data_IF_730106411193
#
_entry.id   IF_730106411193
#
_cell.length_a   1.000
_cell.length_b   1.000
_cell.length_c   1.000
_cell.angle_alpha   90.00
_cell.angle_beta   90.00
_cell.angle_gamma   90.00
#
_symmetry.space_group_name_H-M   'P 1'
#
loop_
_entity.id
_entity.type
_entity.pdbx_description
1 polymer ?
#
# COMPACT_ATOMS: atom_id res chain seq x y z
N UNK A 1 -17.34 -0.62 -0.24
CA UNK A 1 -17.45 -1.50 0.71
C UNK A 1 -18.64 -2.03 1.37
N UNK A 2 -19.97 -0.70 1.11
CA UNK A 2 -20.97 -1.06 1.49
C UNK A 2 -22.13 -2.14 0.18
N UNK A 3 -21.28 -1.48 -1.24
CA UNK A 3 -22.52 -2.61 -1.31
C UNK A 3 -21.19 -4.19 -1.47
N UNK A 4 -20.44 -4.53 -1.10
CA UNK A 4 -19.70 -5.70 -0.94
C UNK A 4 -20.34 -6.32 0.08
N UNK A 5 -20.73 -5.61 1.42
CA UNK A 5 -21.35 -5.92 2.39
C UNK A 5 -23.09 -6.54 2.07
N UNK A 6 -23.54 -5.61 1.28
CA UNK A 6 -24.79 -5.40 0.84
C UNK A 6 -24.87 -6.70 -0.10
N UNK A 7 -23.81 -6.98 -0.59
CA UNK A 7 -24.06 -8.24 -1.55
C UNK A 7 -24.36 -8.26 -2.96
N UNK A 8 -24.22 -6.68 -3.19
CA UNK A 8 -24.54 -6.29 -5.11
C UNK A 8 -22.89 -6.37 -5.62
N UNK A 9 -22.01 -6.54 -5.22
CA UNK A 9 -21.25 -7.07 -6.50
C UNK A 9 -21.32 -8.76 -6.30
N UNK A 10 -21.48 -8.94 -8.12
CA UNK A 10 -21.05 -10.24 -8.66
C UNK A 10 -19.38 -10.80 -8.51
N UNK A 11 -19.36 -11.88 -9.06
CA UNK A 11 -17.82 -12.47 -9.25
C UNK A 11 -16.66 -11.11 -10.30
N UNK A 12 -17.60 -11.29 -10.85
CA UNK A 12 -16.51 -10.02 -12.21
C UNK A 12 -15.89 -8.78 -11.41
N UNK A 13 -17.12 -8.11 -10.68
CA UNK A 13 -16.88 -7.15 -9.70
C UNK A 13 -15.80 -7.56 -8.77
N UNK A 14 -16.30 -8.32 -7.80
CA UNK A 14 -15.17 -8.80 -7.10
C UNK A 14 -13.55 -9.13 -7.12
N UNK A 15 -13.94 -9.48 -8.60
CA UNK A 15 -12.57 -9.53 -9.23
C UNK A 15 -11.65 -8.44 -9.52
N UNK A 16 -12.70 -7.65 -10.31
CA UNK A 16 -11.98 -6.21 -10.62
C UNK A 16 -11.71 -5.21 -9.58
N UNK A 17 -12.05 -5.49 -8.44
CA UNK A 17 -11.97 -5.21 -7.11
C UNK A 17 -10.62 -5.12 -6.64
N UNK A 18 -10.48 -6.56 -6.52
CA UNK A 18 -9.14 -7.18 -6.18
C UNK A 18 -7.97 -6.79 -7.54
N UNK A 19 -8.13 -6.45 -8.23
CA UNK A 19 -7.22 -6.34 -9.36
C UNK A 19 -6.58 -5.04 -9.27
N UNK A 20 -7.74 -3.81 -9.17
CA UNK A 20 -7.46 -2.64 -8.95
C UNK A 20 -6.75 -2.70 -7.29
N UNK A 21 -7.17 -3.46 -6.38
CA UNK A 21 -6.21 -3.26 -5.02
C UNK A 21 -4.93 -3.75 -5.47
N UNK A 22 -4.87 -4.95 -5.70
CA UNK A 22 -3.31 -5.20 -6.92
C UNK A 22 -2.57 -4.39 -7.00
N UNK A 23 -2.88 -3.35 -8.28
CA UNK A 23 -2.62 -2.82 -8.80
C UNK A 23 -1.55 -1.50 -7.25
N UNK A 24 -2.49 -0.98 -7.14
CA UNK A 24 -2.33 0.18 -6.17
C UNK A 24 -1.10 -0.67 -4.78
N UNK A 25 -1.29 -2.17 -4.43
CA UNK A 25 -0.35 -1.76 -3.35
C UNK A 25 0.99 -2.82 -4.04
N UNK A 26 0.98 -3.47 -5.49
CA UNK A 26 2.13 -3.85 -5.90
C UNK A 26 3.15 -2.68 -6.19
N UNK A 27 2.48 -1.21 -6.84
CA UNK A 27 3.37 -0.18 -7.20
C UNK A 27 4.02 0.68 -5.08
N UNK A 28 2.92 0.59 -4.21
CA UNK A 28 3.53 0.85 -3.30
C UNK A 28 4.44 0.08 -2.54
N UNK A 29 4.54 -1.15 -2.58
CA UNK A 29 4.96 -2.25 -2.24
C UNK A 29 6.58 -2.29 -2.86
N UNK A 30 6.43 -1.73 -4.06
CA UNK A 30 7.50 -2.01 -4.88
C UNK A 30 9.04 -0.67 -4.38
N UNK A 31 8.19 0.50 -4.27
CA UNK A 31 8.20 1.75 -4.41
C UNK A 31 9.04 1.83 -2.75
N UNK A 32 8.31 0.78 -1.98
CA UNK A 32 8.92 0.59 -0.67
C UNK A 32 10.01 -0.15 -0.25
N UNK A 33 10.09 -1.19 -0.69
CA UNK A 33 10.51 -2.65 -0.77
C UNK A 33 11.98 -2.30 -0.11
N UNK A 34 12.98 -1.25 0.00
CA UNK A 34 14.42 -1.49 0.61
C UNK A 34 13.80 -0.73 1.83
N UNK A 35 12.66 -0.15 2.26
CA UNK A 35 12.22 0.74 3.65
C UNK A 35 11.77 -0.74 4.65
N UNK A 36 10.52 -1.24 3.55
CA UNK A 36 10.16 -2.16 4.23
C UNK A 36 11.16 -3.35 4.56
N UNK A 37 12.12 -3.86 3.75
CA UNK A 37 12.97 -4.85 4.61
C UNK A 37 14.35 -3.98 5.76
N UNK A 38 14.64 -2.52 5.74
CA UNK A 38 15.23 -1.84 6.76
C UNK A 38 14.25 -1.98 8.08
N UNK A 39 12.69 -1.63 7.95
CA UNK A 39 12.24 -1.81 9.17
C UNK A 39 11.99 -3.05 9.81
N UNK A 40 12.03 -4.30 8.76
CA UNK A 40 12.26 -5.41 9.30
C UNK A 40 13.39 -6.07 10.61
N UNK A 41 14.87 -5.44 9.72
CA UNK A 41 15.94 -5.56 10.34
C UNK A 41 16.17 -4.67 11.70
N UNK A 42 15.14 -3.42 11.88
CA UNK A 42 15.62 -2.25 12.89
C UNK A 42 14.55 -1.85 13.70
N UNK A 43 13.20 -2.83 13.68
CA UNK A 43 12.27 -2.53 14.46
C UNK A 43 11.81 -4.21 14.38
N UNK A 44 12.01 -5.46 13.92
CA UNK A 44 11.76 -5.94 13.88
C UNK A 44 9.93 -6.31 13.58
N UNK A 45 9.69 -5.47 12.57
CA UNK A 45 8.74 -5.24 11.87
C UNK A 45 8.20 -6.18 10.40
N UNK A 46 8.13 -7.70 10.62
CA UNK A 46 7.40 -8.33 9.19
C UNK A 46 6.44 -8.23 8.78
N UNK A 47 6.49 -7.28 7.40
CA UNK A 47 5.43 -6.84 6.51
C UNK A 47 4.89 -7.78 5.98
N UNK A 48 3.49 -8.55 6.08
CA UNK A 48 2.66 -9.29 5.42
C UNK A 48 2.60 -8.64 3.80
N UNK A 49 2.91 -9.20 2.58
CA UNK A 49 2.57 -8.63 1.28
C UNK A 49 1.16 -8.78 1.35
N UNK A 50 0.70 -7.90 0.83
CA UNK A 50 -0.59 -7.88 0.61
C UNK A 50 -0.93 -7.86 -1.37
N UNK A 51 0.29 -7.34 -2.04
CA UNK A 51 0.32 -7.69 -3.53
C UNK A 51 0.61 -9.36 -3.79
N UNK A 52 0.97 -9.86 -2.78
CA UNK A 52 1.32 -11.67 -3.29
C UNK A 52 0.22 -11.89 -2.56
N UNK A 53 -0.35 -11.66 -1.40
CA UNK A 53 -2.39 -12.46 -1.15
C UNK A 53 -3.21 -11.87 -2.08
N UNK A 54 -3.28 -11.02 -2.99
CA UNK A 54 -3.91 -10.57 -4.20
C UNK A 54 -3.69 -11.23 -5.46
N UNK A 55 -2.54 -11.20 -5.67
CA UNK A 55 -1.76 -12.43 -7.05
C UNK A 55 -2.57 -13.49 -6.59
N UNK A 56 -2.51 -14.51 -5.71
CA UNK A 56 -3.12 -15.50 -5.18
C UNK A 56 -4.44 -15.89 -5.00
N UNK A 57 -5.31 -14.25 -4.84
CA UNK A 57 -6.34 -14.79 -5.08
C UNK A 57 -7.27 -14.36 -6.34
N UNK A 58 -6.18 -13.58 -7.00
CA UNK A 58 -6.14 -13.60 -8.72
C UNK A 58 -5.87 -14.72 -9.38
N UNK A 59 -5.31 -15.48 -9.09
CA UNK A 59 -4.23 -16.85 -9.87
C UNK A 59 -5.09 -17.34 -10.78
N UNK A 60 -6.13 -17.10 -10.64
CA UNK A 60 -7.43 -18.35 -10.81
C UNK A 60 -7.72 -17.25 -12.17
N UNK A 61 -7.88 -16.18 -12.45
CA UNK A 61 -8.59 -15.15 -13.26
C UNK A 61 -8.41 -13.82 -13.25
N UNK A 62 -6.99 -13.42 -13.40
CA UNK A 62 -6.60 -11.96 -13.69
C UNK A 62 -6.93 -11.93 -15.29
N UNK A 63 -7.89 -10.45 -15.14
CA UNK A 63 -8.17 -10.52 -16.75
C UNK A 63 -6.79 -10.12 -17.68
N UNK A 64 -6.51 -10.99 -18.67
CA UNK A 64 -5.39 -10.56 -19.29
C UNK A 64 -4.97 -9.27 -20.06
N UNK A 65 -6.10 -8.14 -20.14
CA UNK A 65 -5.94 -7.03 -20.66
C UNK A 65 -5.78 -5.91 -19.59
N UNK A 66 -5.19 -6.11 -18.37
CA UNK A 66 -4.38 -5.49 -17.49
C UNK A 66 -3.08 -5.37 -17.16
N UNK A 67 -2.46 -6.61 -18.19
CA UNK A 67 -1.23 -6.31 -17.87
C UNK A 67 0.01 -5.38 -19.51
N UNK A 68 -0.90 -4.47 -19.08
CA UNK A 68 -0.39 -2.95 -19.77
C UNK A 68 1.10 -3.04 -19.69
N UNK A 69 2.24 -3.42 -19.74
CA UNK A 69 3.36 -3.79 -20.10
C UNK A 69 4.02 -2.37 -19.33
N UNK A 70 4.76 -1.78 -18.48
CA UNK A 70 5.15 -0.65 -18.16
C UNK A 70 6.50 -0.36 -18.37
N UNK A 71 7.08 -1.45 -19.53
CA UNK A 71 8.58 -1.29 -19.97
C UNK A 71 8.28 -0.25 -21.09
N UNK A 72 8.55 1.17 -20.95
CA UNK A 72 8.93 2.11 -21.68
C UNK A 72 9.15 3.29 -20.94
N UNK A 73 9.99 3.36 -20.08
CA UNK A 73 10.85 4.91 -19.73
C UNK A 73 12.27 4.51 -20.53
N UNK A 74 12.00 4.71 -21.21
CA UNK A 74 13.50 5.37 -22.06
C UNK A 74 14.18 6.21 -21.27
N UNK A 75 15.06 5.32 -20.80
CA UNK A 75 16.71 6.28 -20.22
C UNK A 75 17.04 7.51 -21.25
N UNK A 76 17.07 8.46 -20.80
CA UNK A 76 17.47 9.89 -21.22
C UNK A 76 18.54 10.09 -20.86
N UNK A 77 19.93 10.41 -22.06
CA UNK A 77 21.17 10.57 -22.00
C UNK A 77 21.67 11.99 -21.31
N UNK A 78 22.50 11.72 -20.31
CA UNK A 78 23.28 13.62 -20.00
C UNK A 78 23.13 14.28 -21.19
N UNK A 79 22.56 15.54 -20.40
CA UNK A 79 23.28 16.86 -21.43
C UNK A 79 24.28 17.36 -20.11
N UNK A 80 25.21 17.68 -20.85
CA UNK A 80 26.56 18.41 -19.93
C UNK A 80 25.77 19.68 -19.95
N UNK A 81 25.89 20.13 -18.65
CA UNK A 81 26.11 21.90 -18.77
C UNK A 81 27.28 21.65 -17.41
N UNK A 82 28.40 22.07 -18.08
CA UNK A 82 29.59 22.49 -17.35
C UNK A 82 29.14 24.76 -17.19
N UNK A 83 29.24 24.75 -15.63
CA UNK A 83 29.29 26.33 -15.08
C UNK A 83 28.36 25.91 -14.16
N UNK A 84 28.70 26.54 -12.45
CA UNK A 84 28.21 27.55 -11.56
C UNK A 84 28.66 26.24 -10.13
N UNK A 85 29.41 26.22 -9.57
CA UNK A 85 29.68 25.52 -8.57
C UNK A 85 29.20 26.50 -7.31
N UNK A 86 27.80 26.17 -7.38
CA UNK A 86 26.80 26.29 -5.83
C UNK A 86 26.67 25.75 -4.98
N UNK A 87 26.44 25.80 -3.47
CA UNK A 87 26.86 25.12 -2.10
C UNK A 87 26.33 23.91 -2.21
N UNK A 88 27.63 22.63 -2.24
CA UNK A 88 26.90 21.27 -2.12
C UNK A 88 26.43 21.12 -0.89
N UNK A 89 26.48 21.71 0.11
CA UNK A 89 26.49 21.29 1.53
C UNK A 89 24.57 21.88 2.14
N UNK A 90 23.84 22.62 1.36
CA UNK A 90 22.83 23.22 1.79
C UNK A 90 21.75 22.23 0.84
N UNK A 91 22.06 21.46 -0.37
CA UNK A 91 21.45 20.66 -1.07
C UNK A 91 21.65 19.05 -0.83
N UNK A 92 23.03 18.87 -0.02
CA UNK A 92 22.67 17.47 0.74
C UNK A 92 21.90 17.59 1.57
N UNK A 93 21.55 18.71 3.00
CA UNK A 93 20.76 18.78 3.81
C UNK A 93 19.50 19.08 3.09
N UNK A 94 18.48 19.63 2.12
CA UNK A 94 17.64 19.17 1.26
C UNK A 94 17.13 18.29 0.82
N UNK A 95 17.96 17.50 0.64
CA UNK A 95 17.94 15.80 0.09
C UNK A 95 17.57 14.85 0.86
N UNK A 96 18.35 14.91 2.41
CA UNK A 96 18.70 14.13 3.44
C UNK A 96 17.15 14.90 4.09
N UNK A 97 16.93 15.82 4.24
CA UNK A 97 15.17 16.63 4.89
C UNK A 97 14.34 15.94 4.34
N UNK A 98 14.07 16.25 2.62
CA UNK A 98 13.21 15.32 1.69
C UNK A 98 12.91 13.75 1.69
N UNK A 99 14.42 12.96 2.24
CA UNK A 99 14.35 11.74 1.84
C UNK A 99 13.61 11.16 3.25
N UNK A 100 14.24 12.09 4.39
CA UNK A 100 13.45 11.38 6.02
C UNK A 100 12.52 11.83 6.00
N UNK A 101 11.45 12.97 5.33
CA UNK A 101 10.13 13.09 5.28
C UNK A 101 9.42 12.55 4.44
N UNK A 102 9.83 11.91 3.12
CA UNK A 102 9.68 10.75 2.59
C UNK A 102 9.49 9.13 3.33
N UNK A 103 10.19 9.09 3.99
CA UNK A 103 10.09 7.78 5.13
C UNK A 103 9.27 7.89 6.33
N UNK A 104 8.95 9.44 6.78
CA UNK A 104 7.86 9.71 7.93
C UNK A 104 6.35 8.98 7.42
N UNK A 105 6.40 9.86 6.09
CA UNK A 105 4.97 10.12 5.33
C UNK A 105 5.11 8.04 5.19
N UNK A 106 5.92 7.36 5.19
CA UNK A 106 6.25 6.04 4.92
C UNK A 106 5.14 5.46 5.68
N UNK A 107 5.62 5.66 7.42
CA UNK A 107 4.88 5.07 8.55
C UNK A 107 3.22 5.27 8.31
N UNK A 108 3.03 6.59 7.96
CA UNK A 108 1.78 6.72 7.66
C UNK A 108 0.78 5.97 6.92
N UNK A 109 1.26 5.83 5.61
CA UNK A 109 0.81 4.85 4.62
C UNK A 109 0.41 3.49 5.52
N UNK A 110 1.91 2.81 5.43
CA UNK A 110 1.37 1.58 6.31
C UNK A 110 0.64 1.65 7.54
N UNK A 111 0.86 2.77 8.26
CA UNK A 111 -0.54 2.65 9.35
C UNK A 111 -1.84 2.74 8.70
N UNK A 112 -2.22 2.81 7.65
CA UNK A 112 -3.59 2.58 6.66
C UNK A 112 -3.35 1.26 6.25
N UNK A 113 -2.57 0.86 5.72
CA UNK A 113 -2.63 -0.63 4.77
C UNK A 113 -3.03 -1.60 6.14
N UNK A 114 -1.67 -1.44 7.08
CA UNK A 114 -1.89 -2.63 8.77
C UNK A 114 -3.28 -2.28 9.17
N UNK A 115 -3.80 -0.82 9.46
CA UNK A 115 -4.91 -0.89 10.06
C UNK A 115 -6.24 -1.38 9.03
N UNK A 116 -5.88 -1.72 7.33
CA UNK A 116 -7.02 -1.96 6.63
C UNK A 116 -7.48 -3.18 6.75
N UNK A 117 -6.48 -4.55 7.67
CA UNK A 117 -6.89 -5.74 7.99
C UNK A 117 -7.75 -5.92 8.87
N UNK A 118 -7.63 -5.00 10.10
CA UNK A 118 -8.36 -5.01 10.92
C UNK A 118 -9.92 -5.26 10.60
N UNK A 119 -10.34 -5.12 9.54
CA UNK A 119 -12.10 -5.19 9.26
C UNK A 119 -12.03 -6.31 8.19
N UNK A 120 -10.89 -7.14 7.88
CA UNK A 120 -10.75 -8.41 6.94
C UNK A 120 -11.47 -9.47 7.40
N UNK A 121 -11.68 -9.42 8.93
CA UNK A 121 -12.47 -10.94 9.65
C UNK A 121 -13.55 -10.81 9.37
N UNK A 122 -14.29 -9.64 9.21
CA UNK A 122 -15.74 -9.58 8.99
C UNK A 122 -15.70 -9.57 7.33
N UNK A 123 -15.15 -9.37 6.62
CA UNK A 123 -15.19 -9.24 5.52
C UNK A 123 -15.35 -10.74 4.63
N UNK A 124 -13.94 -11.25 4.83
CA UNK A 124 -13.74 -12.53 4.72
C UNK A 124 -14.56 -13.72 5.28
N UNK A 125 -15.21 -13.53 6.22
CA UNK A 125 -16.17 -14.54 6.15
C UNK A 125 -17.76 -14.25 5.27
N UNK A 126 -18.08 -13.08 5.31
CA UNK A 126 -18.93 -12.87 4.31
C UNK A 126 -18.89 -13.49 2.59
N UNK A 127 -17.59 -13.02 2.11
CA UNK A 127 -16.99 -13.70 1.12
C UNK A 127 -16.55 -15.33 0.84
N UNK A 128 -16.54 -15.57 2.09
CA UNK A 128 -16.56 -17.48 1.75
C UNK A 128 -17.82 -17.74 1.77
N UNK A 129 -18.82 -17.08 2.38
CA UNK A 129 -20.63 -17.25 2.28
C UNK A 129 -20.95 -17.10 0.72
N UNK A 130 -20.56 -16.18 0.07
CA UNK A 130 -20.79 -15.64 -1.51
C UNK A 130 -20.07 -16.44 -2.50
N UNK A 131 -18.58 -16.97 -2.13
CA UNK A 131 -18.03 -17.16 -3.16
C UNK A 131 -17.10 -17.68 -3.01
N UNK A 132 -17.83 -19.33 -2.48
CA UNK A 132 -16.75 -20.27 -1.66
C UNK A 132 -15.75 -20.98 -2.45
N UNK A 133 -15.99 -21.09 -3.70
CA UNK A 133 -14.91 -21.49 -4.69
C UNK A 133 -13.69 -20.41 -5.15
N UNK A 134 -14.04 -19.06 -4.66
CA UNK A 134 -12.79 -18.23 -4.58
C UNK A 134 -11.73 -18.27 -3.56
N UNK A 135 -10.35 -18.21 -3.76
CA UNK A 135 -9.45 -18.02 -2.60
C UNK A 135 -9.93 -16.13 -1.87
N UNK A 136 -9.52 -15.86 -1.13
CA UNK A 136 -9.82 -14.61 -0.07
C UNK A 136 -8.56 -14.59 0.89
N UNK A 137 -7.05 -14.79 0.18
CA UNK A 137 -6.19 -14.58 1.08
C UNK A 137 -5.61 -13.41 1.53
N UNK A 138 -6.03 -12.34 0.85
CA UNK A 138 -5.75 -10.70 1.39
C UNK A 138 -6.78 -10.47 2.23
N UNK A 139 -8.03 -11.00 2.43
CA UNK A 139 -9.35 -10.35 3.50
C UNK A 139 -8.45 -11.26 4.29
N UNK A 140 -8.08 -12.59 4.38
CA UNK A 140 -7.94 -13.29 5.48
C UNK A 140 -6.91 -13.19 6.63
N UNK A 141 -5.91 -12.20 5.74
CA UNK A 141 -4.53 -11.80 6.72
C UNK A 141 -5.09 -11.22 7.75
N UNK A 142 -7.03 -10.38 8.04
CA UNK A 142 -7.29 -9.56 9.25
C UNK A 142 -7.89 -10.64 9.99
N UNK A 143 -8.25 -12.28 9.83
CA UNK A 143 -7.85 -12.67 10.61
C UNK A 143 -7.22 -12.89 12.32
N UNK A 144 -6.18 -12.52 12.18
CA UNK A 144 -4.99 -12.70 12.90
C UNK A 144 -4.94 -11.41 12.95
N UNK A 145 -5.29 -10.48 12.58
CA UNK A 145 -4.66 -8.73 12.72
C UNK A 145 -4.62 -8.29 14.16
N UNK A 146 -5.41 -8.59 15.13
CA UNK A 146 -5.14 -7.78 16.07
C UNK A 146 -3.84 -7.61 17.19
N UNK A 147 -3.65 -8.82 17.33
CA UNK A 147 -2.20 -8.61 18.22
C UNK A 147 -0.91 -7.63 17.35
N UNK A 148 -0.52 -8.24 15.91
CA UNK A 148 0.07 -7.42 14.86
C UNK A 148 -0.25 -5.99 15.22
N UNK A 149 -1.63 -5.77 14.92
CA UNK A 149 -1.83 -4.02 15.06
C UNK A 149 -1.51 -3.62 16.46
N UNK A 150 -1.76 -3.96 17.98
CA UNK A 150 -1.35 -3.63 18.96
C UNK A 150 0.10 -2.97 19.03
N UNK A 151 1.03 -4.28 18.35
CA UNK A 151 2.68 -4.59 18.24
C UNK A 151 3.26 -3.42 17.31
N UNK A 152 2.52 -3.00 16.54
CA UNK A 152 2.32 -1.70 15.01
C UNK A 152 2.19 -0.76 15.72
N UNK A 153 1.44 -0.29 16.60
CA UNK A 153 0.94 1.29 17.20
C UNK A 153 1.93 1.01 18.40
N UNK A 154 2.28 0.49 19.11
CA UNK A 154 3.29 0.57 20.03
C UNK A 154 5.25 0.99 19.37
N UNK A 155 5.25 0.61 18.33
CA UNK A 155 6.28 0.63 17.50
C UNK A 155 5.58 2.27 16.79
N UNK A 156 4.67 2.89 16.43
CA UNK A 156 5.01 4.28 15.74
C UNK A 156 5.04 5.30 17.05
N UNK A 157 4.24 4.81 17.88
CA UNK A 157 4.57 5.56 18.98
C UNK A 157 5.78 5.89 19.65
N UNK A 158 6.26 5.20 19.07
CA UNK A 158 8.48 5.40 19.61
C UNK A 158 8.85 5.80 18.46
N UNK A 159 8.71 5.72 17.03
CA UNK A 159 9.26 5.90 16.12
C UNK A 159 8.81 7.42 15.06
N UNK A 160 7.61 7.76 15.98
CA UNK A 160 6.67 9.06 15.59
C UNK A 160 6.72 9.82 17.06
N UNK A 161 7.52 10.03 17.88
CA UNK A 161 7.83 10.62 19.16
C UNK A 161 7.84 11.90 18.93
N UNK A 162 7.94 12.51 17.72
CA UNK A 162 8.16 14.27 17.53
C UNK A 162 7.35 14.56 17.20
N UNK A 163 6.19 15.56 17.67
CA UNK A 163 5.16 16.39 16.56
C UNK A 163 5.49 16.71 15.07
N UNK A 164 6.73 16.73 14.91
CA UNK A 164 6.78 17.19 13.65
C UNK A 164 6.97 15.26 12.50
N UNK A 165 7.36 14.64 13.12
CA UNK A 165 7.31 13.27 12.47
C UNK A 165 5.95 13.07 12.60
N UNK A 166 5.02 12.91 13.31
CA UNK A 166 3.85 12.61 13.39
C UNK A 166 2.76 13.44 12.09
N UNK A 167 3.28 14.44 11.78
CA UNK A 167 2.19 15.28 10.97
C UNK A 167 2.95 14.95 10.01
N UNK A 168 4.47 14.52 9.08
CA UNK A 168 4.30 13.74 8.39
C UNK A 168 3.94 12.80 8.07
N UNK A 169 3.62 11.73 9.30
CA UNK A 169 3.46 10.47 8.74
C UNK A 169 1.65 10.46 8.33
N UNK A 170 1.01 11.44 9.15
CA UNK A 170 -0.32 12.00 8.88
C UNK A 170 -0.73 11.96 7.71
N UNK A 171 0.42 13.10 6.83
CA UNK A 171 -0.04 13.70 5.67
C UNK A 171 0.49 12.06 4.79
N UNK A 172 0.97 11.13 4.81
CA UNK A 172 0.92 9.82 4.38
C UNK A 172 0.19 8.98 4.20
N UNK A 173 -0.67 8.92 5.49
CA UNK A 173 -1.75 8.31 5.65
C UNK A 173 -3.24 8.83 5.12
N UNK A 174 -3.21 10.45 5.04
CA UNK A 174 -3.90 10.80 4.28
C UNK A 174 -3.84 10.75 2.70
N UNK A 175 -2.55 10.53 2.37
CA UNK A 175 -2.75 10.18 0.91
C UNK A 175 -2.93 8.78 0.54
N UNK A 176 -2.64 7.89 1.22
CA UNK A 176 -3.10 6.52 1.20
C UNK A 176 -4.56 6.28 1.56
N UNK A 177 -5.47 6.60 2.25
CA UNK A 177 -6.70 6.89 2.26
C UNK A 177 -7.32 7.10 1.04
N UNK A 178 -6.81 8.40 0.62
CA UNK A 178 -7.46 8.79 -0.90
C UNK A 178 -7.06 8.20 -1.96
N UNK A 179 -5.61 7.67 -2.34
CA UNK A 179 -5.59 6.28 -2.96
C UNK A 179 -6.30 5.15 -2.81
N UNK A 180 -6.57 4.76 -1.58
CA UNK A 180 -7.84 3.63 -1.53
C UNK A 180 -9.40 3.82 -1.75
N UNK A 181 -9.43 4.99 -1.86
CA UNK A 181 -10.98 6.17 -2.18
C UNK A 181 -11.32 6.12 -3.50
N UNK A 182 -9.95 6.01 -3.96
CA UNK A 182 -9.82 6.52 -5.64
C UNK A 182 -10.08 5.01 -6.06
N UNK A 183 -9.26 4.08 -6.08
CA UNK A 183 -9.58 2.89 -6.29
C UNK A 183 -10.45 2.68 -6.48
N UNK A 184 -11.36 2.54 -5.48
CA UNK A 184 -12.64 1.98 -5.01
C UNK A 184 -13.98 2.46 -5.90
N UNK A 185 -13.72 4.18 -5.79
CA UNK A 185 -14.42 4.97 -7.23
C UNK A 185 -14.24 5.06 -8.75
N UNK A 186 -13.38 4.93 -9.25
CA UNK A 186 -12.38 4.17 -10.61
C UNK A 186 -13.34 3.27 -10.58
N UNK A 187 -13.61 1.33 -9.67
CA UNK A 187 -14.22 0.54 -9.82
C UNK A 187 -15.64 0.58 -9.96
N UNK A 188 -16.41 1.66 -9.37
CA UNK A 188 -17.43 1.98 -8.98
C UNK A 188 -18.28 2.52 -10.52
N UNK A 189 -17.31 3.19 -11.04
CA UNK A 189 -17.46 3.73 -12.46
C UNK A 189 -17.68 2.88 -13.54
N UNK A 190 -17.11 1.49 -13.42
CA UNK A 190 -16.66 0.58 -14.62
C UNK A 190 -18.14 -0.60 -14.31
N UNK A 191 -18.36 -0.63 -13.43
CA UNK A 191 -19.88 -1.85 -13.06
C UNK A 191 -21.00 -1.11 -13.20
#
# INVERSE_FOLDING_TARGET
>A
MQQLLAGALDETGYRALLAAQWHLLSEWETDRSAWLASIAASHGWHYTSRATALEHDLANGLPRDLTGNPARVRARPARDTLWGREPQDLSLSANSRRAQGALLQAWGELYVIEGSALGGRVIVKRLRERFPALPHHFYAIGENAAAPWHRFQAMLDRVLAEPAALRRAVEGALRMFARYRKTLQDHASHV
#
